data_IF_343509329796
#
_entry.id   IF_343509329796
#
_cell.length_a   1.000
_cell.length_b   1.000
_cell.length_c   1.000
_cell.angle_alpha   90.00
_cell.angle_beta   90.00
_cell.angle_gamma   90.00
#
_symmetry.space_group_name_H-M   'P 1'
#
loop_
_entity.id
_entity.type
_entity.pdbx_description
1 polymer ?
#
# COMPACT_ATOMS: atom_id res chain seq x y z
N UNK A 1 59.99 45.76 35.75
CA UNK A 1 60.11 45.04 35.32
C UNK A 1 58.81 44.98 35.12
N UNK A 2 58.16 45.35 33.88
CA UNK A 2 56.77 45.31 33.41
C UNK A 2 56.62 43.74 32.77
N UNK A 3 55.23 43.11 32.97
CA UNK A 3 54.91 41.76 32.77
C UNK A 3 54.05 42.57 30.97
N UNK A 4 54.35 42.11 29.93
CA UNK A 4 53.94 41.76 28.87
C UNK A 4 52.40 40.92 28.46
N UNK A 5 51.55 41.99 28.02
CA UNK A 5 50.32 41.11 28.13
C UNK A 5 50.28 40.49 26.67
N UNK A 6 50.05 39.17 26.79
CA UNK A 6 49.80 38.68 25.18
C UNK A 6 48.08 38.67 24.92
N UNK A 7 47.79 39.85 24.01
CA UNK A 7 46.11 39.09 23.57
C UNK A 7 46.25 38.04 22.69
N UNK A 8 45.14 37.37 22.67
CA UNK A 8 44.82 35.87 21.78
C UNK A 8 43.44 36.66 21.28
N UNK A 9 43.81 36.89 19.86
CA UNK A 9 42.53 36.94 19.05
C UNK A 9 41.46 35.61 18.76
N UNK A 10 40.73 35.52 19.54
CA UNK A 10 39.54 34.30 19.06
C UNK A 10 39.05 34.55 18.07
N UNK A 11 39.21 33.74 16.97
CA UNK A 11 38.67 34.32 15.53
C UNK A 11 37.51 33.59 15.39
N UNK A 12 36.46 34.28 15.71
CA UNK A 12 34.92 33.33 15.01
C UNK A 12 34.56 33.58 13.92
N UNK A 13 34.45 31.65 13.28
CA UNK A 13 34.27 31.22 12.18
C UNK A 13 32.77 30.91 12.23
N UNK A 14 32.08 31.96 11.77
CA UNK A 14 30.47 31.82 11.52
C UNK A 14 30.12 31.03 10.57
N UNK A 15 30.06 29.78 10.93
CA UNK A 15 29.31 29.02 10.12
C UNK A 15 27.96 29.25 9.66
N UNK A 16 27.74 29.70 8.61
CA UNK A 16 26.43 29.75 7.88
C UNK A 16 26.03 28.99 7.88
N UNK A 17 24.87 28.17 8.27
CA UNK A 17 23.75 27.36 8.29
C UNK A 17 23.37 27.78 7.06
N UNK A 18 22.90 27.21 5.75
CA UNK A 18 22.15 27.13 4.38
C UNK A 18 21.02 26.96 4.71
N UNK A 19 20.48 28.33 4.70
CA UNK A 19 18.80 28.41 5.19
C UNK A 19 17.81 27.31 4.59
N UNK A 20 17.00 25.87 4.40
CA UNK A 20 16.51 25.17 4.25
C UNK A 20 15.56 25.67 3.35
N UNK A 21 15.37 25.97 2.25
CA UNK A 21 14.32 25.90 1.05
C UNK A 21 13.00 25.38 1.78
N UNK A 22 12.18 26.78 1.91
CA UNK A 22 10.91 26.75 2.75
C UNK A 22 10.22 25.41 1.46
N UNK A 23 9.42 24.47 1.64
CA UNK A 23 9.00 23.77 0.52
C UNK A 23 7.81 24.74 0.29
N UNK A 24 7.60 25.26 -0.96
CA UNK A 24 6.33 26.36 -0.98
C UNK A 24 5.04 24.80 -1.12
N UNK A 25 4.28 25.50 -0.49
CA UNK A 25 2.84 24.80 -0.51
C UNK A 25 2.43 24.37 -0.92
N UNK A 26 2.15 22.91 -1.36
CA UNK A 26 1.60 22.11 -2.41
C UNK A 26 -0.03 22.33 -2.47
N UNK A 27 -0.55 23.12 -3.86
CA UNK A 27 -1.71 23.32 -3.71
C UNK A 27 -3.08 22.52 -3.44
N UNK A 28 -3.36 22.21 -2.38
CA UNK A 28 -4.60 21.36 -2.41
C UNK A 28 -5.20 20.73 -3.44
N UNK A 29 -5.79 21.83 -4.15
CA UNK A 29 -6.57 21.64 -5.56
C UNK A 29 -7.94 21.55 -4.51
N UNK A 30 -8.81 21.32 -6.09
CA UNK A 30 -10.35 21.37 -5.72
C UNK A 30 -10.41 19.84 -4.59
N UNK A 31 -11.60 19.98 -3.23
CA UNK A 31 -11.74 19.55 -2.22
C UNK A 31 -13.41 19.40 -2.92
N UNK A 32 -14.07 18.22 -2.93
CA UNK A 32 -15.84 18.15 -2.82
C UNK A 32 -16.18 16.90 -2.42
N UNK A 33 -17.65 16.28 -2.73
CA UNK A 33 -18.20 15.24 -1.62
C UNK A 33 -17.26 13.84 -2.91
N UNK A 34 -17.34 12.52 -2.30
CA UNK A 34 -17.14 11.83 -2.43
C UNK A 34 -18.40 11.71 -3.57
N UNK A 35 -17.34 10.68 -5.10
CA UNK A 35 -18.05 10.48 -6.30
C UNK A 35 -18.66 9.07 -5.95
N UNK A 36 -18.67 8.11 -4.48
CA UNK A 36 -18.73 7.24 -4.34
C UNK A 36 -20.03 7.33 -2.89
N UNK A 37 -20.56 6.40 -2.80
CA UNK A 37 -21.40 5.69 -1.49
C UNK A 37 -21.19 4.64 -0.90
N UNK A 38 -21.12 4.59 0.18
CA UNK A 38 -20.36 3.74 1.16
C UNK A 38 -21.52 2.65 1.36
N UNK A 39 -21.28 1.20 0.82
CA UNK A 39 -21.99 -0.36 1.38
C UNK A 39 -21.88 -0.37 2.81
N UNK A 40 -22.90 0.32 3.18
CA UNK A 40 -22.94 -0.43 5.16
C UNK A 40 -22.30 -1.80 5.28
N UNK A 41 -21.75 -2.17 6.37
CA UNK A 41 -21.55 -4.04 6.75
C UNK A 41 -21.67 -4.72 5.16
N UNK A 42 -20.80 -4.52 4.28
CA UNK A 42 -20.76 -5.14 2.62
C UNK A 42 -20.16 -6.24 3.64
N UNK A 43 -18.57 -5.95 4.04
CA UNK A 43 -18.03 -7.33 4.38
C UNK A 43 -18.41 -8.29 5.42
N UNK A 44 -19.05 -9.45 5.19
CA UNK A 44 -20.26 -10.07 6.04
C UNK A 44 -19.07 -10.84 7.44
N UNK A 45 -19.03 -11.12 8.29
CA UNK A 45 -18.61 -11.84 9.21
C UNK A 45 -18.78 -13.09 9.00
N UNK A 46 -17.41 -13.59 9.39
CA UNK A 46 -17.65 -14.89 9.03
C UNK A 46 -16.17 -15.42 10.25
N UNK A 47 -15.65 -15.05 10.74
CA UNK A 47 -15.05 -15.56 11.90
C UNK A 47 -15.83 -16.32 13.06
N UNK A 48 -15.19 -17.36 13.52
CA UNK A 48 -15.88 -18.20 14.88
C UNK A 48 -16.43 -16.63 15.46
N UNK A 49 -17.38 -17.92 16.61
CA UNK A 49 -17.59 -16.80 17.83
C UNK A 49 -16.32 -16.39 18.85
N UNK A 50 -16.34 -15.23 18.73
CA UNK A 50 -15.17 -14.40 20.22
C UNK A 50 -13.85 -14.35 18.99
N UNK A 51 -14.28 -14.08 17.88
CA UNK A 51 -13.08 -13.43 16.76
C UNK A 51 -13.56 -12.49 15.68
N UNK A 52 -12.95 -11.51 15.36
CA UNK A 52 -13.07 -10.61 14.42
C UNK A 52 -12.40 -10.59 13.42
N UNK A 53 -12.28 -9.54 12.34
CA UNK A 53 -11.24 -9.94 11.46
C UNK A 53 -10.15 -9.01 12.01
N UNK A 54 -9.30 -9.72 11.65
CA UNK A 54 -7.71 -8.70 11.62
C UNK A 54 -8.02 -7.72 10.40
N UNK A 55 -6.08 -7.39 10.78
CA UNK A 55 -6.35 -6.00 9.55
C UNK A 55 -6.28 -6.36 8.01
N UNK A 56 -7.51 -6.07 7.68
CA UNK A 56 -7.48 -6.08 6.11
C UNK A 56 -6.36 -5.41 5.02
N UNK A 57 -4.64 -6.02 5.60
CA UNK A 57 -4.22 -5.07 4.58
C UNK A 57 -3.82 -5.20 3.03
N UNK A 58 -4.28 -6.38 2.57
CA UNK A 58 -4.36 -6.10 1.17
C UNK A 58 -5.58 -6.76 0.51
N UNK A 59 -6.40 -5.41 -0.61
CA UNK A 59 -7.11 -5.89 -1.45
C UNK A 59 -7.17 -5.71 -2.72
N UNK A 60 -7.59 -7.17 -3.86
CA UNK A 60 -7.63 -6.98 -5.23
C UNK A 60 -8.95 -7.58 -5.55
N UNK A 61 -9.60 -6.78 -5.57
CA UNK A 61 -10.48 -6.85 -7.28
C UNK A 61 -10.72 -7.80 -8.25
N UNK A 62 -10.25 -8.61 -8.48
CA UNK A 62 -10.21 -9.28 -9.55
C UNK A 62 -11.42 -8.75 -10.79
N UNK A 63 -12.41 -9.33 -10.22
CA UNK A 63 -14.27 -9.07 -10.86
C UNK A 63 -14.61 -8.85 -9.45
N UNK A 64 -16.46 -8.67 -9.76
CA UNK A 64 -17.26 -8.57 -8.85
C UNK A 64 -17.26 -9.25 -8.05
N UNK A 65 -17.26 -10.40 -8.46
CA UNK A 65 -17.43 -11.98 -7.82
C UNK A 65 -16.48 -12.69 -6.95
N UNK A 66 -14.98 -11.50 -7.25
CA UNK A 66 -13.80 -12.61 -6.90
C UNK A 66 -13.02 -11.18 -6.40
N UNK A 67 -13.39 -10.83 -4.75
CA UNK A 67 -12.15 -9.87 -4.62
C UNK A 67 -11.50 -10.77 -3.56
N UNK A 68 -9.95 -11.04 -3.47
CA UNK A 68 -8.68 -11.42 -2.87
C UNK A 68 -8.65 -10.29 -1.81
N UNK A 69 -8.44 -10.97 -0.52
CA UNK A 69 -7.97 -10.41 0.69
C UNK A 69 -6.78 -10.94 1.67
N UNK A 70 -5.90 -9.95 1.44
CA UNK A 70 -5.06 -10.28 2.42
C UNK A 70 -4.97 -9.86 4.05
N UNK A 71 -5.08 -10.53 4.59
CA UNK A 71 -5.82 -10.33 6.00
C UNK A 71 -4.61 -10.83 7.26
N UNK A 72 -4.38 -9.81 8.19
CA UNK A 72 -3.27 -10.31 9.65
C UNK A 72 -3.92 -10.88 10.59
N UNK A 73 -4.23 -12.05 9.87
CA UNK A 73 -4.86 -13.18 10.70
C UNK A 73 -6.29 -12.66 11.24
N UNK A 74 -6.72 -13.23 12.35
CA UNK A 74 -7.81 -12.93 13.32
C UNK A 74 -7.59 -11.89 14.60
N UNK A 75 -8.83 -11.87 15.03
CA UNK A 75 -8.25 -10.50 16.16
C UNK A 75 -9.43 -11.33 17.25
N UNK A 76 -9.15 -11.20 18.36
CA UNK A 76 -10.03 -12.24 19.84
C UNK A 76 -10.74 -11.19 20.05
N UNK A 77 -11.51 -11.30 20.23
CA UNK A 77 -13.25 -9.66 20.77
C UNK A 77 -13.33 -10.03 22.44
N UNK A 78 -13.22 -9.06 23.06
CA UNK A 78 -13.30 -9.23 24.11
C UNK A 78 -14.51 -10.11 25.12
N UNK A 79 -14.37 -10.71 26.18
CA UNK A 79 -15.36 -11.53 26.84
C UNK A 79 -15.52 -10.63 28.07
N UNK A 80 -16.65 -10.18 28.58
CA UNK A 80 -17.90 -10.43 27.64
C UNK A 80 -17.97 -9.44 26.26
N UNK A 81 -18.91 -9.76 25.33
CA UNK A 81 -18.45 -8.76 24.07
C UNK A 81 -19.34 -7.54 24.48
N UNK A 82 -19.02 -6.51 24.07
CA UNK A 82 -19.67 -5.41 24.64
C UNK A 82 -21.19 -5.16 23.14
N UNK A 83 -21.81 -4.71 23.77
CA UNK A 83 -23.13 -4.08 23.17
C UNK A 83 -22.86 -3.33 21.80
N UNK A 84 -21.97 -2.51 21.76
CA UNK A 84 -21.59 -1.57 20.60
C UNK A 84 -20.74 -2.46 19.54
N UNK A 85 -20.55 -3.69 19.22
CA UNK A 85 -19.95 -4.37 18.51
C UNK A 85 -20.84 -4.59 17.54
N UNK A 86 -20.58 -3.89 16.42
CA UNK A 86 -21.25 -4.01 14.97
C UNK A 86 -20.31 -4.88 13.61
N UNK A 87 -19.22 -6.06 14.46
CA UNK A 87 -18.93 -7.20 13.19
C UNK A 87 -17.62 -6.60 12.85
N UNK A 88 -17.01 -5.87 13.68
CA UNK A 88 -15.33 -5.47 13.35
C UNK A 88 -14.77 -5.02 14.33
N UNK A 89 -13.58 -4.87 14.55
CA UNK A 89 -13.00 -4.61 15.77
C UNK A 89 -12.90 -2.63 16.08
N UNK A 90 -12.91 -2.04 14.59
CA UNK A 90 -12.95 -0.53 14.52
C UNK A 90 -14.10 0.10 15.14
N UNK A 91 -15.39 -0.97 15.47
CA UNK A 91 -16.74 -0.44 15.93
C UNK A 91 -16.43 -0.35 17.79
N UNK A 92 -15.60 -1.12 17.88
CA UNK A 92 -15.38 -0.64 19.44
C UNK A 92 -13.44 0.01 19.60
N UNK A 93 -13.63 0.81 18.59
CA UNK A 93 -12.79 1.94 18.76
C UNK A 93 -11.01 1.05 18.94
N UNK A 94 -11.06 -0.23 18.67
CA UNK A 94 -9.79 -1.05 18.76
C UNK A 94 -9.00 -1.31 17.51
N UNK A 95 -7.78 -1.02 17.74
CA UNK A 95 -6.59 -0.70 16.74
C UNK A 95 -6.04 -2.35 16.71
N UNK A 96 -6.72 -2.82 15.79
CA UNK A 96 -5.76 -4.97 15.67
C UNK A 96 -4.58 -4.90 15.48
N UNK A 97 -3.66 -3.89 15.04
CA UNK A 97 -2.11 -3.90 14.62
C UNK A 97 -1.26 -3.33 16.18
N UNK A 98 -1.64 -2.41 17.09
CA UNK A 98 -1.31 -2.30 18.15
C UNK A 98 -1.64 -3.60 19.36
N UNK A 99 -2.35 -4.28 19.37
CA UNK A 99 -3.18 -5.65 20.41
C UNK A 99 -2.57 -6.71 19.65
N UNK A 100 -1.70 -6.86 19.16
CA UNK A 100 -0.66 -8.23 18.88
C UNK A 100 -0.86 -9.39 19.24
N UNK A 101 -0.99 -9.39 20.80
CA UNK A 101 -1.57 -10.78 21.89
C UNK A 101 -2.77 -11.02 21.74
N UNK A 102 -3.46 -10.30 20.75
CA UNK A 102 -4.94 -10.64 20.40
C UNK A 102 -5.51 -11.43 19.30
N UNK A 103 -4.33 -11.72 18.30
CA UNK A 103 -3.84 -12.27 17.28
C UNK A 103 -4.18 -13.26 17.07
N UNK A 104 -4.68 -13.99 15.96
CA UNK A 104 -4.65 -15.61 15.89
C UNK A 104 -3.98 -15.56 14.40
N UNK A 105 -3.06 -16.44 13.57
CA UNK A 105 -2.92 -16.42 12.48
C UNK A 105 -3.79 -17.45 11.78
N UNK A 106 -4.50 -17.08 11.22
CA UNK A 106 -5.91 -18.08 10.79
C UNK A 106 -6.80 -17.05 9.42
N UNK A 107 -7.36 -17.85 8.66
CA UNK A 107 -7.57 -17.42 7.17
C UNK A 107 -6.88 -16.04 6.86
N UNK A 108 -5.41 -15.81 6.65
CA UNK A 108 -4.76 -15.14 6.01
C UNK A 108 -4.74 -14.33 4.67
N UNK A 109 -5.67 -15.55 4.61
CA UNK A 109 -6.25 -15.39 2.78
C UNK A 109 -7.50 -16.08 2.77
N UNK A 110 -8.00 -14.81 1.67
CA UNK A 110 -9.44 -15.64 1.42
C UNK A 110 -9.66 -14.83 0.13
N UNK A 111 -11.09 -15.06 -0.32
CA UNK A 111 -12.14 -14.63 -1.64
C UNK A 111 -13.37 -14.27 -0.56
N UNK A 112 -13.43 -12.97 -1.35
CA UNK A 112 -15.35 -12.74 -1.08
C UNK A 112 -16.03 -12.06 -2.63
N UNK A 113 -17.49 -12.81 -2.04
CA UNK A 113 -18.17 -12.67 -3.31
C UNK A 113 -18.85 -10.81 -3.66
N UNK A 114 -18.97 -10.86 -4.48
CA UNK A 114 -20.03 -9.38 -4.87
C UNK A 114 -21.18 -9.07 -3.39
N UNK A 115 -21.42 -9.70 -2.63
CA UNK A 115 -22.36 -9.38 -1.49
C UNK A 115 -21.35 -9.34 -0.13
N UNK A 116 -19.94 -9.62 -0.67
CA UNK A 116 -19.17 -9.79 0.86
C UNK A 116 -18.96 -11.22 2.12
N UNK A 117 -19.17 -11.92 0.91
CA UNK A 117 -19.13 -13.54 1.76
C UNK A 117 -17.92 -13.59 1.43
N UNK A 118 -17.89 -14.69 2.51
CA UNK A 118 -16.51 -15.76 2.04
C UNK A 118 -16.75 -16.56 1.42
N UNK A 119 -15.76 -16.73 -0.02
CA UNK A 119 -16.11 -17.98 -0.78
C UNK A 119 -15.10 -18.45 -0.94
N UNK A 120 -14.15 -18.25 -0.98
CA UNK A 120 -12.90 -19.67 -1.05
C UNK A 120 -11.74 -18.95 0.45
N UNK A 121 -11.45 -19.78 1.22
CA UNK A 121 -10.24 -20.07 2.55
C UNK A 121 -9.51 -20.28 1.95
N UNK A 122 -8.17 -19.88 2.36
CA UNK A 122 -6.48 -20.19 1.37
C UNK A 122 -6.29 -20.97 2.99
N UNK A 123 -7.01 -22.01 3.99
CA UNK A 123 -6.16 -22.11 5.43
C UNK A 123 -5.56 -22.76 5.13
N UNK A 124 -4.69 -23.51 4.36
CA UNK A 124 -3.96 -24.58 3.83
C UNK A 124 -2.28 -23.68 3.83
N UNK A 125 -2.23 -21.91 3.63
CA UNK A 125 -1.10 -21.28 4.02
C UNK A 125 -1.19 -20.22 5.13
N UNK A 126 -1.93 -20.23 6.04
CA UNK A 126 -2.11 -19.95 7.41
C UNK A 126 -0.67 -19.94 8.26
N UNK A 127 0.23 -20.84 8.18
CA UNK A 127 1.44 -21.54 8.40
C UNK A 127 2.57 -20.77 7.72
N UNK A 128 2.22 -20.23 6.53
CA UNK A 128 3.30 -19.14 6.05
C UNK A 128 2.69 -17.29 6.78
N UNK A 129 2.31 -17.47 7.99
CA UNK A 129 1.93 -16.19 8.82
C UNK A 129 2.12 -16.19 9.92
N UNK A 130 2.19 -17.60 10.13
CA UNK A 130 2.19 -17.96 11.97
C UNK A 130 3.32 -17.71 12.63
N UNK A 131 3.50 -17.39 13.59
CA UNK A 131 4.60 -16.90 13.98
C UNK A 131 5.23 -15.61 13.62
N UNK A 132 4.50 -14.79 13.17
CA UNK A 132 4.83 -13.39 12.44
C UNK A 132 5.45 -12.32 13.83
N UNK A 133 6.15 -12.01 14.00
CA UNK A 133 6.83 -11.28 15.28
C UNK A 133 5.58 -9.59 15.09
N UNK A 134 5.60 -9.48 13.56
CA UNK A 134 5.20 -7.98 13.46
C UNK A 134 3.90 -8.08 12.46
N UNK A 135 3.20 -7.45 11.89
CA UNK A 135 1.87 -7.21 10.93
C UNK A 135 1.74 -8.31 9.68
N UNK A 136 2.81 -9.39 9.89
CA UNK A 136 2.30 -10.29 8.81
C UNK A 136 2.41 -9.34 7.17
N UNK A 137 1.25 -10.48 6.48
CA UNK A 137 0.83 -9.91 5.22
C UNK A 137 0.54 -8.78 4.92
N UNK A 138 0.88 -8.47 3.60
CA UNK A 138 1.25 -6.48 3.18
C UNK A 138 -0.35 -6.05 2.15
N UNK A 139 0.11 -7.04 1.16
CA UNK A 139 -0.39 -6.57 -0.29
C UNK A 139 -0.65 -8.14 -1.42
N UNK A 140 -1.70 -7.98 -1.85
CA UNK A 140 -2.24 -8.98 -3.02
C UNK A 140 -2.07 -7.82 -4.10
N UNK A 141 -1.52 -8.79 -4.80
CA UNK A 141 -1.43 -8.11 -6.52
C UNK A 141 -1.55 -9.59 -7.68
N UNK A 142 -2.04 -8.95 -8.79
CA UNK A 142 -1.99 -9.80 -10.25
C UNK A 142 -1.61 -9.30 -10.90
N UNK A 143 -0.69 -10.09 -11.73
CA UNK A 143 -0.55 -8.69 -13.10
C UNK A 143 -1.22 -8.81 -13.90
N UNK A 144 -1.54 -7.75 -14.52
CA UNK A 144 -2.50 -7.44 -15.79
C UNK A 144 -1.59 -8.06 -16.82
N UNK A 145 -0.67 -8.49 -17.03
CA UNK A 145 0.06 -9.48 -18.22
C UNK A 145 0.22 -10.65 -18.15
N UNK A 146 0.07 -11.11 -16.73
CA UNK A 146 -0.15 -12.88 -16.77
C UNK A 146 -0.97 -13.65 -17.03
N UNK A 147 -0.96 -14.38 -17.95
CA UNK A 147 -2.16 -15.30 -18.48
C UNK A 147 -3.04 -16.05 -17.66
N UNK A 148 -2.04 -16.47 -16.45
CA UNK A 148 -1.90 -17.71 -15.80
C UNK A 148 -2.41 -17.26 -14.21
N UNK A 149 -2.60 -15.51 -14.41
CA UNK A 149 -3.55 -14.81 -13.07
C UNK A 149 -2.43 -15.73 -12.08
N UNK A 150 -1.28 -15.30 -11.52
CA UNK A 150 -0.70 -15.61 -10.58
C UNK A 150 -1.02 -14.84 -9.55
N UNK A 151 -0.99 -15.39 -8.31
CA UNK A 151 -1.74 -14.17 -7.00
C UNK A 151 -0.52 -14.15 -6.13
N UNK A 152 0.43 -12.88 -6.12
CA UNK A 152 1.70 -12.48 -5.41
C UNK A 152 1.08 -12.25 -3.93
N UNK A 153 1.50 -12.62 -3.07
CA UNK A 153 0.97 -12.11 -1.84
C UNK A 153 2.35 -11.73 -1.32
N UNK A 154 2.63 -10.35 -0.63
CA UNK A 154 3.81 -10.08 0.06
C UNK A 154 3.57 -10.00 1.22
N UNK A 155 4.31 -10.79 2.09
CA UNK A 155 4.27 -10.56 3.63
C UNK A 155 5.45 -9.85 4.33
N UNK A 156 5.31 -8.56 4.91
CA UNK A 156 6.32 -7.71 5.00
C UNK A 156 7.15 -8.21 6.19
N UNK A 157 6.76 -8.77 7.38
CA UNK A 157 7.20 -9.14 8.39
C UNK A 157 8.35 -10.18 8.14
N UNK A 158 8.24 -11.30 7.52
CA UNK A 158 8.78 -12.04 7.03
C UNK A 158 9.49 -11.72 5.91
N UNK A 159 10.16 -11.07 5.20
CA UNK A 159 10.99 -10.19 4.19
C UNK A 159 10.23 -11.74 2.67
N UNK A 160 9.22 -11.82 2.74
CA UNK A 160 9.07 -12.85 1.61
C UNK A 160 7.61 -12.30 0.89
N UNK A 161 7.71 -13.15 -0.73
CA UNK A 161 7.04 -12.11 -1.33
C UNK A 161 6.60 -14.11 -2.04
N UNK A 162 5.03 -14.82 -1.82
CA UNK A 162 4.57 -15.63 -2.07
C UNK A 162 4.49 -15.48 -3.63
N UNK A 163 3.72 -16.65 -4.46
CA UNK A 163 3.52 -16.60 -5.59
C UNK A 163 2.67 -17.38 -6.08
N UNK A 164 1.14 -17.42 -5.67
CA UNK A 164 0.24 -18.67 -5.81
C UNK A 164 -0.41 -19.05 -7.08
N UNK A 165 -1.22 -20.35 -7.70
CA UNK A 165 -1.47 -20.45 -8.66
C UNK A 165 -2.94 -19.43 -8.69
N UNK A 166 -3.92 -18.93 -9.73
CA UNK A 166 -4.86 -18.34 -9.83
C UNK A 166 -6.05 -18.77 -8.53
N UNK A 167 -5.96 -20.05 -8.61
CA UNK A 167 -7.34 -20.65 -7.51
C UNK A 167 -6.20 -20.92 -6.26
N UNK A 168 -5.86 -20.91 -5.85
CA UNK A 168 -4.45 -20.61 -4.52
C UNK A 168 -4.37 -22.08 -3.97
N UNK A 169 -4.20 -22.92 -4.87
CA UNK A 169 -4.22 -24.16 -4.25
C UNK A 169 -2.91 -25.05 -4.23
N UNK A 170 -1.72 -24.29 -5.21
CA UNK A 170 -0.53 -24.33 -5.11
C UNK A 170 0.55 -22.87 -4.81
N UNK A 171 1.40 -23.25 -3.94
CA UNK A 171 2.79 -22.44 -4.19
C UNK A 171 3.61 -22.71 -4.99
N UNK A 172 3.30 -21.78 -5.95
CA UNK A 172 4.11 -21.69 -7.00
C UNK A 172 5.78 -21.42 -6.64
N UNK A 173 6.18 -20.17 -6.31
CA UNK A 173 7.06 -19.67 -5.97
C UNK A 173 7.42 -18.92 -4.67
N UNK A 174 8.73 -19.14 -3.60
CA UNK A 174 8.75 -18.22 -2.97
C UNK A 174 9.94 -17.21 -3.26
N UNK A 175 9.86 -15.69 -2.99
CA UNK A 175 10.75 -14.48 -3.08
C UNK A 175 11.22 -14.49 -1.83
N UNK A 176 13.03 -14.36 -1.54
CA UNK A 176 13.33 -14.29 -0.43
C UNK A 176 13.21 -15.19 0.64
N UNK A 177 14.02 -14.94 2.07
CA UNK A 177 13.96 -16.22 2.80
C UNK A 177 12.99 -15.82 4.08
N UNK A 178 12.49 -16.66 4.92
CA UNK A 178 11.66 -16.41 6.10
C UNK A 178 12.01 -15.73 7.33
N UNK A 179 12.11 -14.60 7.66
CA UNK A 179 12.96 -14.39 8.92
C UNK A 179 14.05 -13.93 8.44
N UNK A 180 14.60 -14.30 7.53
CA UNK A 180 16.18 -13.51 6.98
C UNK A 180 15.93 -12.21 6.18
N UNK A 181 16.26 -10.80 6.55
CA UNK A 181 16.63 -9.49 6.27
C UNK A 181 17.67 -9.50 5.50
N UNK A 182 17.43 -8.97 4.46
CA UNK A 182 18.99 -8.75 3.72
C UNK A 182 18.99 -7.92 2.46
N UNK A 183 20.12 -6.75 2.10
CA UNK A 183 19.58 -5.58 0.94
C UNK A 183 20.90 -6.63 -0.26
N UNK A 184 20.71 -7.73 -0.30
CA UNK A 184 21.59 -8.53 -1.82
C UNK A 184 19.95 -8.37 -2.37
N UNK A 185 20.76 -9.58 -3.36
CA UNK A 185 20.13 -9.45 -4.73
C UNK A 185 18.95 -11.18 -4.94
N UNK A 186 18.78 -11.45 -3.67
CA UNK A 186 18.04 -12.29 -3.24
C UNK A 186 17.02 -12.34 -1.96
N UNK A 187 17.60 -11.30 -1.14
CA UNK A 187 16.90 -10.52 -0.01
C UNK A 187 16.41 -9.86 0.06
N UNK A 188 15.08 -9.03 0.95
CA UNK A 188 14.43 -8.62 0.76
C UNK A 188 14.31 -7.78 2.74
N UNK A 189 14.04 -6.61 2.90
CA UNK A 189 14.03 -6.25 4.52
C UNK A 189 12.08 -5.37 4.50
N UNK A 190 11.79 -5.76 4.93
CA UNK A 190 10.70 -4.90 4.47
C UNK A 190 9.69 -4.95 3.49
N UNK A 191 9.71 -6.07 2.64
CA UNK A 191 9.09 -5.52 1.02
C UNK A 191 7.16 -5.75 1.16
N UNK A 192 7.02 -3.96 0.56
CA UNK A 192 5.50 -3.57 0.54
C UNK A 192 4.76 -3.81 -0.58
N UNK A 193 5.20 -3.35 -1.58
CA UNK A 193 4.59 -3.91 -2.86
C UNK A 193 5.70 -4.35 -4.14
N UNK A 194 4.53 -4.90 -5.03
CA UNK A 194 4.87 -5.52 -6.36
C UNK A 194 4.14 -4.09 -7.68
N UNK A 195 4.73 -4.33 -8.44
CA UNK A 195 3.83 -4.02 -9.78
C UNK A 195 4.84 -4.27 -10.74
N UNK A 196 4.28 -4.81 -12.26
CA UNK A 196 4.15 -5.04 -13.21
C UNK A 196 4.65 -4.23 -14.32
N UNK A 197 5.56 -4.37 -15.38
CA UNK A 197 5.71 -3.95 -17.01
C UNK A 197 5.25 -4.81 -17.77
N UNK A 198 5.00 -4.29 -18.95
CA UNK A 198 4.07 -4.65 -20.04
C UNK A 198 4.97 -6.03 -20.42
N UNK A 199 6.25 -5.97 -20.29
CA UNK A 199 7.32 -6.37 -20.83
C UNK A 199 8.13 -7.74 -20.17
N UNK A 200 7.16 -7.66 -18.83
CA UNK A 200 7.37 -9.06 -18.35
C UNK A 200 8.07 -8.73 -16.76
N UNK A 201 8.51 -7.32 -17.01
CA UNK A 201 9.68 -7.61 -15.59
C UNK A 201 8.99 -7.23 -14.64
N UNK A 202 9.50 -7.29 -13.16
CA UNK A 202 8.34 -7.20 -11.65
C UNK A 202 9.53 -6.38 -10.73
N UNK A 203 8.64 -5.47 -10.44
CA UNK A 203 9.06 -4.67 -10.06
C UNK A 203 9.11 -4.62 -8.20
N UNK A 204 9.67 -5.33 -7.11
CA UNK A 204 9.37 -4.81 -5.99
C UNK A 204 9.83 -3.86 -5.14
N UNK A 205 8.56 -3.07 -3.76
CA UNK A 205 9.05 -1.97 -3.29
C UNK A 205 9.46 -2.76 -2.07
N UNK A 206 11.00 -2.57 -2.27
CA UNK A 206 11.27 -3.16 -0.76
C UNK A 206 11.67 -2.40 0.00
N UNK A 207 10.52 -1.67 0.86
CA UNK A 207 10.70 -0.45 0.96
C UNK A 207 10.87 0.30 2.24
N UNK A 208 10.51 -0.88 3.43
CA UNK A 208 10.83 0.49 4.70
C UNK A 208 12.20 0.13 5.40
N UNK A 209 12.71 -0.53 5.26
CA UNK A 209 13.98 -1.02 6.02
C UNK A 209 15.33 -0.62 4.63
N UNK A 210 14.97 -1.55 2.94
CA UNK A 210 16.01 -1.18 2.17
C UNK A 210 16.04 0.17 1.65
N UNK A 211 15.23 0.43 1.71
CA UNK A 211 14.93 1.77 0.66
C UNK A 211 14.90 1.66 -0.85
N UNK A 212 14.56 1.10 -1.66
CA UNK A 212 15.20 0.67 -2.79
C UNK A 212 13.50 0.12 -3.57
N UNK A 213 13.90 -0.19 -4.75
CA UNK A 213 13.14 -0.94 -5.52
C UNK A 213 14.10 -1.80 -6.29
N UNK A 214 13.87 -3.05 -6.53
CA UNK A 214 14.36 -4.35 -7.25
C UNK A 214 13.28 -4.18 -8.48
N UNK A 215 14.26 -4.42 -9.72
CA UNK A 215 14.24 -4.89 -11.22
C UNK A 215 14.45 -6.17 -11.02
N UNK A 216 12.85 -7.48 -11.25
CA UNK A 216 13.10 -8.68 -12.27
C UNK A 216 12.98 -8.52 -13.26
N UNK A 217 13.41 -10.14 -14.00
CA UNK A 217 13.40 -10.14 -15.15
C UNK A 217 12.18 -10.99 -15.35
N UNK A 218 11.42 -11.39 -15.98
CA UNK A 218 10.31 -12.19 -16.35
C UNK A 218 10.34 -13.85 -16.20
N UNK A 219 11.58 -14.27 -15.23
CA UNK A 219 11.91 -15.55 -14.75
C UNK A 219 12.13 -14.83 -13.77
N UNK A 220 12.23 -14.00 -12.87
CA UNK A 220 12.17 -13.29 -11.60
C UNK A 220 13.82 -13.25 -10.79
N UNK A 221 14.89 -13.19 -12.19
CA UNK A 221 16.73 -12.97 -12.09
C UNK A 221 16.47 -11.23 -11.93
N UNK A 222 17.05 -11.36 -10.80
CA UNK A 222 17.86 -10.41 -10.55
C UNK A 222 18.59 -9.08 -12.18
N UNK A 223 17.44 -8.20 -12.36
CA UNK A 223 18.60 -7.58 -13.30
C UNK A 223 19.13 -6.26 -13.04
N UNK A 224 18.60 -5.46 -11.54
CA UNK A 224 18.83 -4.14 -10.83
C UNK A 224 17.81 -3.50 -10.22
N UNK A 225 18.81 -2.37 -9.55
CA UNK A 225 17.58 -1.45 -8.41
C UNK A 225 17.85 -0.63 -8.77
N UNK A 226 16.80 0.62 -8.03
CA UNK A 226 16.97 1.88 -7.88
C UNK A 226 16.86 2.22 -6.34
N UNK A 227 16.78 3.82 -6.32
CA UNK A 227 16.39 3.82 -5.35
C UNK A 227 17.48 4.69 -3.95
N UNK A 228 17.52 4.07 -2.81
CA UNK A 228 18.13 4.06 -2.05
C UNK A 228 17.85 5.18 -0.83
N UNK A 229 18.17 5.09 0.50
CA UNK A 229 18.01 5.99 2.00
C UNK A 229 18.00 7.55 1.32
N UNK A 230 16.74 8.48 1.98
CA UNK A 230 17.51 9.71 2.05
C UNK A 230 15.90 10.88 1.50
N UNK A 231 16.27 11.76 0.95
CA UNK A 231 15.33 12.92 0.92
C UNK A 231 15.66 13.43 -0.40
N UNK A 232 16.80 13.17 -1.15
CA UNK A 232 17.02 13.79 -2.42
C UNK A 232 16.47 13.10 -3.77
N UNK A 233 16.35 13.29 -4.64
CA UNK A 233 15.36 13.16 -5.86
C UNK A 233 16.21 11.74 -6.06
N UNK A 234 14.83 10.55 -6.28
CA UNK A 234 14.95 9.47 -6.60
C UNK A 234 14.87 8.48 -5.42
N UNK A 235 15.38 8.95 -4.40
CA UNK A 235 15.91 8.63 -2.94
C UNK A 235 14.13 8.29 -2.17
N UNK A 236 14.61 7.14 -1.06
CA UNK A 236 13.07 6.89 -0.48
C UNK A 236 13.84 7.32 1.21
N UNK A 237 12.41 7.68 1.41
CA UNK A 237 12.66 7.27 3.24
C UNK A 237 11.42 6.23 3.63
N UNK A 238 11.08 5.72 2.73
CA UNK A 238 9.98 4.17 2.88
C UNK A 238 9.14 4.15 1.87
N UNK A 239 9.70 3.53 0.84
CA UNK A 239 8.74 3.21 -0.35
C UNK A 239 7.91 1.99 0.10
N UNK A 240 6.28 2.54 -0.17
CA UNK A 240 5.61 1.59 0.32
C UNK A 240 4.35 1.02 -0.52
N UNK A 241 4.28 1.84 -1.58
CA UNK A 241 3.46 1.61 -2.56
C UNK A 241 4.16 1.65 -4.18
N UNK A 242 4.11 0.67 -5.56
CA UNK A 242 4.68 1.01 -6.57
C UNK A 242 3.52 0.78 -7.45
N UNK A 243 2.95 1.85 -8.82
CA UNK A 243 2.55 1.67 -9.86
C UNK A 243 3.27 1.59 -10.88
N UNK A 244 2.65 1.07 -12.50
CA UNK A 244 3.00 1.14 -13.55
C UNK A 244 2.05 2.02 -14.46
N UNK A 245 2.64 2.76 -14.82
CA UNK A 245 1.29 3.65 -16.18
C UNK A 245 1.99 3.75 -17.52
N UNK A 246 1.02 4.18 -18.36
CA UNK A 246 1.76 4.30 -19.73
C UNK A 246 2.94 5.30 -19.77
N UNK A 247 3.49 5.08 -21.19
CA UNK A 247 5.08 4.92 -21.91
C UNK A 247 6.23 4.69 -20.42
N UNK A 248 6.07 3.34 -20.00
CA UNK A 248 7.05 3.30 -19.07
C UNK A 248 7.39 3.50 -17.98
N UNK A 249 6.06 4.88 -17.35
CA UNK A 249 6.11 5.41 -16.31
C UNK A 249 6.20 3.99 -15.08
N UNK A 250 6.66 4.60 -14.20
CA UNK A 250 6.54 4.35 -12.51
C UNK A 250 6.57 5.05 -11.32
N UNK A 251 5.75 4.77 -10.99
CA UNK A 251 5.68 5.91 -9.50
C UNK A 251 5.62 4.73 -8.48
N UNK A 252 6.31 5.61 -7.78
CA UNK A 252 6.69 4.71 -6.69
C UNK A 252 6.85 5.63 -5.46
N UNK A 253 5.73 5.30 -4.37
CA UNK A 253 5.40 6.26 -3.18
C UNK A 253 5.94 6.00 -2.12
N UNK A 254 6.81 7.06 -1.67
CA UNK A 254 7.30 7.43 -0.51
C UNK A 254 6.58 7.77 0.46
N UNK A 255 6.16 6.85 1.61
CA UNK A 255 4.96 6.98 2.47
C UNK A 255 5.64 7.87 3.29
N UNK A 256 6.70 7.52 3.86
CA UNK A 256 7.31 8.34 5.17
C UNK A 256 8.19 9.72 4.46
N UNK A 257 8.31 9.97 3.36
CA UNK A 257 8.46 11.11 2.79
C UNK A 257 7.55 11.92 2.14
N UNK A 258 6.33 11.24 2.43
CA UNK A 258 5.40 12.70 2.20
C UNK A 258 4.85 12.55 0.40
N UNK A 259 5.63 12.04 -0.36
CA UNK A 259 5.39 12.19 -1.74
C UNK A 259 5.68 10.61 -2.87
N UNK A 260 5.64 10.90 -3.95
CA UNK A 260 5.68 10.28 -5.20
C UNK A 260 6.95 10.65 -5.79
N UNK A 261 7.95 9.87 -6.18
CA UNK A 261 8.91 9.75 -7.19
C UNK A 261 8.39 9.23 -8.52
N UNK A 262 8.49 9.40 -9.44
CA UNK A 262 8.32 9.17 -10.69
C UNK A 262 9.53 8.81 -11.31
N UNK A 263 9.97 7.18 -12.18
CA UNK A 263 10.61 7.32 -12.93
C UNK A 263 10.26 6.49 -14.22
N UNK A 264 10.67 6.64 -15.18
CA UNK A 264 11.04 6.03 -16.17
C UNK A 264 11.63 4.61 -16.67
N UNK A 265 11.51 3.73 -17.74
CA UNK A 265 12.16 2.89 -18.14
C UNK A 265 12.80 3.38 -18.80
N UNK A 266 13.92 3.15 -19.08
CA UNK A 266 15.15 3.20 -20.05
C UNK A 266 15.29 1.58 -21.14
N UNK A 267 16.41 2.17 -22.19
CA UNK A 267 16.63 1.11 -22.98
C UNK A 267 17.15 -0.31 -22.40
N UNK A 268 18.30 -0.21 -21.47
CA UNK A 268 18.65 -0.88 -20.31
C UNK A 268 17.64 -1.49 -19.39
N UNK A 269 16.83 -2.77 -19.48
CA UNK A 269 16.20 -2.98 -18.97
C UNK A 269 16.49 -3.45 -17.28
N UNK A 270 17.81 -3.17 -17.06
CA UNK A 270 18.16 -3.42 -15.42
C UNK A 270 18.45 -1.30 -15.19
N UNK A 271 18.29 -0.45 -15.67
CA UNK A 271 18.12 0.85 -15.34
C UNK A 271 16.62 1.70 -15.48
N UNK A 272 16.61 2.27 -14.46
CA UNK A 272 15.06 3.22 -14.63
C UNK A 272 15.99 5.16 -14.57
N UNK A 273 15.35 5.83 -15.50
CA UNK A 273 15.58 7.37 -15.16
C UNK A 273 14.61 8.16 -13.90
N UNK A 274 15.21 8.87 -13.30
CA UNK A 274 14.33 9.95 -12.11
C UNK A 274 13.48 10.67 -13.24
N UNK A 275 12.65 11.25 -13.03
CA UNK A 275 11.48 11.99 -14.03
C UNK A 275 11.48 13.23 -13.35
N UNK A 276 10.86 13.13 -11.90
CA UNK A 276 10.15 13.99 -11.44
C UNK A 276 9.24 13.40 -10.15
N UNK A 277 9.09 14.66 -8.88
CA UNK A 277 8.95 14.39 -7.43
C UNK A 277 7.02 15.15 -7.32
N UNK A 278 6.48 14.24 -6.86
CA UNK A 278 5.19 15.28 -6.10
C UNK A 278 5.07 14.96 -5.16
N UNK A 279 5.25 16.09 -4.18
CA UNK A 279 5.17 16.50 -2.70
C UNK A 279 4.00 16.44 -2.53
N UNK A 280 3.70 16.55 -1.17
CA UNK A 280 2.97 17.44 -0.21
C UNK A 280 1.51 16.30 0.39
N UNK A 281 1.84 14.97 0.41
CA UNK A 281 1.13 14.38 0.94
C UNK A 281 1.72 14.02 2.55
N UNK A 282 0.52 13.66 3.20
CA UNK A 282 0.92 13.63 4.61
C UNK A 282 0.62 12.42 5.13
N UNK A 283 0.49 11.39 4.92
CA UNK A 283 0.94 9.75 5.17
C UNK A 283 -0.12 8.75 3.64
N UNK A 284 0.81 9.08 2.76
CA UNK A 284 0.55 8.31 1.44
C UNK A 284 0.41 6.91 1.58
N UNK A 285 -0.51 6.00 1.17
CA UNK A 285 -0.51 4.39 1.32
C UNK A 285 -0.71 3.88 0.25
N UNK A 286 -1.82 3.86 -0.85
CA UNK A 286 -1.65 3.18 -1.80
C UNK A 286 -1.82 3.94 -3.52
N UNK A 287 -1.40 3.61 -4.35
CA UNK A 287 -1.74 4.38 -5.90
C UNK A 287 -2.25 3.25 -6.79
N UNK A 288 -3.53 3.96 -7.35
CA UNK A 288 -3.69 3.62 -9.10
C UNK A 288 -3.44 4.62 -10.10
N UNK A 289 -2.93 4.29 -10.93
CA UNK A 289 -2.46 4.25 -12.04
C UNK A 289 -3.59 4.48 -13.41
N UNK A 290 -4.12 5.35 -13.73
CA UNK A 290 -5.58 5.25 -14.67
C UNK A 290 -4.54 5.80 -16.09
N UNK A 291 -5.22 6.35 -17.10
CA UNK A 291 -4.79 6.45 -18.54
C UNK A 291 -3.74 7.39 -18.78
N UNK A 292 -4.88 8.58 -17.73
CA UNK A 292 -4.39 9.92 -17.56
C UNK A 292 -4.62 10.67 -16.37
N UNK A 293 -4.97 10.01 -15.58
CA UNK A 293 -4.46 10.33 -14.16
C UNK A 293 -4.19 9.23 -13.01
N UNK A 294 -3.78 9.60 -11.54
CA UNK A 294 -3.17 8.96 -10.36
C UNK A 294 -4.24 9.27 -9.46
N UNK A 295 -4.86 8.14 -8.99
CA UNK A 295 -5.49 8.09 -7.29
C UNK A 295 -4.50 7.73 -6.42
N UNK A 296 -4.60 8.29 -5.13
CA UNK A 296 -4.23 8.20 -3.88
C UNK A 296 -4.62 7.48 -2.96
N UNK A 297 -4.60 6.56 -2.44
CA UNK A 297 -4.73 7.26 -0.60
C UNK A 297 -3.71 7.75 0.21
N UNK A 298 -4.57 9.07 1.48
CA UNK A 298 -3.23 9.73 2.06
C UNK A 298 -4.45 9.48 3.24
N UNK A 299 -3.61 9.34 4.30
CA UNK A 299 -4.45 9.23 5.58
C UNK A 299 -4.78 10.14 6.80
N UNK A 300 -4.06 11.59 6.31
CA UNK A 300 -4.02 12.49 7.61
C UNK A 300 -4.67 13.95 6.81
N UNK A 301 -5.96 13.87 6.56
CA UNK A 301 -7.13 12.91 6.80
C UNK A 301 -7.07 11.97 6.21
N UNK A 302 -7.54 11.08 5.99
CA UNK A 302 -8.44 9.92 5.31
C UNK A 302 -8.73 10.64 3.79
N UNK A 303 -8.05 11.12 2.72
CA UNK A 303 -8.49 11.11 1.71
C UNK A 303 -8.24 10.23 0.30
N UNK A 304 -8.73 10.37 -0.41
CA UNK A 304 -8.43 10.25 -2.08
C UNK A 304 -7.78 11.51 -2.88
N UNK A 305 -7.24 11.11 -3.32
CA UNK A 305 -6.29 12.49 -4.37
C UNK A 305 -6.06 11.92 -5.33
N UNK A 306 -6.51 12.76 -6.76
CA UNK A 306 -6.59 12.47 -7.96
C UNK A 306 -5.34 13.74 -8.23
N UNK A 307 -4.45 13.17 -9.03
CA UNK A 307 -3.40 14.03 -10.25
C UNK A 307 -3.35 13.37 -11.26
N UNK A 308 -3.42 14.43 -12.28
CA UNK A 308 -2.43 14.19 -13.69
C UNK A 308 -1.19 13.83 -13.43
N UNK A 309 -0.58 13.29 -15.00
CA UNK A 309 0.49 12.72 -14.72
C UNK A 309 2.18 14.00 -14.39
N UNK A 310 1.31 15.54 -14.31
CA UNK A 310 2.53 16.23 -14.11
C UNK A 310 2.68 16.73 -12.83
N UNK A 311 1.86 15.88 -11.76
CA UNK A 311 1.46 16.34 -10.46
C UNK A 311 0.56 17.09 -9.86
N UNK A 312 -0.05 18.17 -10.97
CA UNK A 312 -1.09 18.64 -10.50
C UNK A 312 -2.45 17.90 -10.02
N UNK A 313 -2.70 18.46 -8.57
CA UNK A 313 -3.76 18.14 -8.33
C UNK A 313 -5.31 18.25 -8.95
N UNK A 314 -6.07 17.55 -9.41
CA UNK A 314 -6.85 17.70 -9.92
C UNK A 314 -7.89 17.25 -9.51
N UNK A 315 -8.43 16.49 -8.35
CA UNK A 315 -9.29 16.60 -6.97
C UNK A 315 -9.30 15.80 -6.15
N UNK A 316 -10.14 15.84 -4.88
CA UNK A 316 -9.62 15.39 -3.35
C UNK A 316 -11.27 15.02 -2.57
N UNK A 317 -11.71 13.84 -2.38
CA UNK A 317 -12.78 13.82 -1.02
C UNK A 317 -12.10 13.06 0.06
N UNK A 318 -12.77 13.35 0.95
CA UNK A 318 -13.03 12.58 2.20
C UNK A 318 -13.27 11.49 1.83
N UNK A 319 -12.82 10.48 2.86
CA UNK A 319 -13.81 8.57 2.26
C UNK A 319 -14.97 9.03 3.08
N UNK A 320 -16.05 8.48 3.03
CA UNK A 320 -17.01 8.71 3.61
C UNK A 320 -16.90 7.39 4.94
N UNK A 321 -17.11 7.14 6.14
CA UNK A 321 -16.97 6.18 7.18
C UNK A 321 -18.58 5.34 7.01
N UNK A 322 -18.43 4.06 7.39
CA UNK A 322 -19.43 2.87 7.15
C UNK A 322 -20.37 3.32 8.59
N UNK A 323 -19.98 3.67 9.43
CA UNK A 323 -20.32 3.93 10.65
C UNK A 323 -20.20 5.46 11.01
N UNK A 324 -21.03 5.87 11.94
CA UNK A 324 -20.96 7.55 11.83
C UNK A 324 -19.61 7.96 12.74
N UNK A 325 -19.69 7.31 13.82
CA UNK A 325 -18.57 7.04 14.99
C UNK A 325 -17.31 5.83 14.79
N UNK A 326 -17.61 5.19 13.68
CA UNK A 326 -16.49 4.22 13.10
C UNK A 326 -15.16 4.73 12.95
N UNK A 327 -14.19 3.77 13.34
CA UNK A 327 -12.56 4.03 12.90
C UNK A 327 -12.87 3.38 11.30
N UNK A 328 -11.73 4.39 10.69
CA UNK A 328 -11.92 3.76 9.23
C UNK A 328 -10.22 3.85 8.30
N UNK A 329 -9.56 3.46 8.33
CA UNK A 329 -8.62 3.44 6.94
C UNK A 329 -8.64 2.71 5.47
N UNK A 330 -8.29 3.37 4.78
CA UNK A 330 -8.33 3.00 3.10
C UNK A 330 -6.50 2.32 3.32
N UNK A 331 -5.90 0.98 3.67
CA UNK A 331 -4.50 1.08 3.44
C UNK A 331 -4.16 0.97 2.11
N UNK A 332 -5.12 -0.31 1.26
CA UNK A 332 -5.25 -0.56 0.07
C UNK A 332 -6.33 -0.35 -0.55
N UNK A 333 -6.73 -0.18 -2.05
CA UNK A 333 -8.00 -0.03 -2.85
C UNK A 333 -7.80 -0.94 -3.76
N UNK A 334 -8.68 -0.91 -4.48
CA UNK A 334 -8.84 -1.69 -5.79
C UNK A 334 -10.03 -1.31 -6.37
N UNK A 335 -10.42 -1.51 -7.52
CA UNK A 335 -11.62 -1.70 -8.50
C UNK A 335 -11.99 -2.46 -9.23
N UNK A 336 -12.84 -2.92 -9.28
CA UNK A 336 -13.70 -4.18 -10.25
C UNK A 336 -13.83 -4.25 -11.57
N UNK A 337 -15.04 -4.39 -12.43
CA UNK A 337 -15.01 -4.01 -13.15
C UNK A 337 -16.27 -3.67 -13.55
N UNK A 338 -17.39 -3.70 -12.78
CA UNK A 338 -18.64 -2.92 -12.32
C UNK A 338 -18.20 -1.36 -11.90
N UNK A 339 -16.59 -1.06 -11.64
CA UNK A 339 -16.49 0.29 -10.81
C UNK A 339 -16.65 0.29 -9.76
N UNK A 340 -16.72 -0.82 -9.18
CA UNK A 340 -17.11 -0.86 -7.52
C UNK A 340 -15.48 -0.85 -6.65
N UNK A 341 -15.46 0.42 -5.94
CA UNK A 341 -14.21 0.63 -5.03
C UNK A 341 -14.26 -0.17 -3.95
N UNK A 342 -13.44 -0.79 -3.28
CA UNK A 342 -12.78 -1.42 -2.09
C UNK A 342 -11.75 -1.23 -1.70
N UNK A 343 -11.98 -0.78 -0.86
CA UNK A 343 -10.50 -0.19 0.49
C UNK A 343 -10.64 -1.18 1.90
N UNK A 344 -9.49 -1.54 1.82
CA UNK A 344 -8.67 -2.76 2.76
C UNK A 344 -8.32 -1.80 4.36
N UNK A 345 -8.86 -2.24 5.28
CA UNK A 345 -8.65 -1.35 6.64
C UNK A 345 -7.77 -1.92 7.10
N UNK A 346 -6.85 -1.72 7.47
CA UNK A 346 -5.30 -2.72 7.86
C UNK A 346 -5.64 -2.77 9.40
N UNK A 347 -6.15 -1.71 10.00
CA UNK A 347 -5.74 -1.00 11.77
C UNK A 347 -7.20 -1.87 12.24
N UNK A 348 -8.43 -1.16 11.73
CA UNK A 348 -10.03 -1.62 12.25
C UNK A 348 -9.94 -2.89 12.00
N UNK A 349 -10.01 -3.00 10.66
CA UNK A 349 -10.20 -4.41 10.35
C UNK A 349 -11.49 -4.56 9.64
N UNK A 350 -11.70 -5.22 8.52
CA UNK A 350 -12.60 -5.63 7.26
C UNK A 350 -11.99 -4.99 6.08
N UNK A 351 -12.85 -5.10 4.79
CA UNK A 351 -12.48 -4.26 3.68
C UNK A 351 -13.87 -3.79 3.33
N UNK A 352 -13.88 -2.35 3.17
CA UNK A 352 -15.48 -1.92 2.83
C UNK A 352 -15.55 -1.48 1.32
N UNK A 353 -16.81 -1.42 0.50
CA UNK A 353 -17.16 -1.58 -0.42
C UNK A 353 -17.64 -0.10 -0.72
N UNK A 354 -17.31 0.55 -1.93
CA UNK A 354 -18.29 1.77 -2.09
C UNK A 354 -18.57 1.59 -3.27
N UNK A 355 -19.64 2.29 -3.81
CA UNK A 355 -20.74 1.90 -5.32
C UNK A 355 -20.19 3.53 -5.82
N UNK A 356 -20.55 3.54 -6.93
CA UNK A 356 -20.31 5.18 -7.66
C UNK A 356 -21.52 5.42 -7.96
N UNK A 357 -22.07 6.86 -7.15
CA UNK A 357 -22.98 7.73 -6.98
C UNK A 357 -23.70 7.75 -8.91
N UNK A 358 -25.19 7.80 -8.91
CA UNK A 358 -25.56 7.64 -9.86
C UNK A 358 -25.37 8.89 -10.38
N UNK A 359 -24.92 9.83 -9.78
CA UNK A 359 -25.25 11.35 -10.20
C UNK A 359 -23.57 11.69 -10.13
N UNK A 360 -22.88 10.83 -10.09
CA UNK A 360 -21.15 11.27 -9.75
C UNK A 360 -21.07 11.49 -11.31
N UNK A 361 -20.08 12.73 -11.48
CA UNK A 361 -19.16 13.09 -12.65
C UNK A 361 -18.41 11.67 -12.74
N UNK A 362 -18.81 11.60 -14.13
CA UNK A 362 -17.32 9.86 -14.41
C UNK A 362 -16.08 10.07 -14.18
N UNK A 363 -16.07 11.25 -14.41
CA UNK A 363 -14.20 11.78 -14.74
C UNK A 363 -13.75 11.51 -12.98
N UNK A 364 -14.58 11.97 -12.05
CA UNK A 364 -14.05 11.87 -10.96
C UNK A 364 -13.99 10.25 -10.12
N UNK A 365 -14.48 8.99 -10.78
CA UNK A 365 -14.75 7.72 -10.84
C UNK A 365 -13.41 7.40 -10.82
N UNK A 366 -12.89 6.40 -10.00
CA UNK A 366 -11.79 5.40 -9.88
C UNK A 366 -11.97 4.55 -10.46
N UNK A 367 -10.94 4.20 -11.89
CA UNK A 367 -11.42 3.08 -13.05
C UNK A 367 -10.44 1.91 -12.72
N UNK A 368 -10.42 0.92 -13.38
CA UNK A 368 -9.40 -0.06 -13.06
C UNK A 368 -7.84 0.45 -13.60
N UNK A 369 -7.13 -0.17 -12.62
CA UNK A 369 -5.80 0.25 -13.21
C UNK A 369 -4.69 0.07 -14.81
N UNK A 370 -4.16 1.14 -15.14
CA UNK A 370 -3.60 0.69 -16.39
C UNK A 370 -3.22 -0.75 -16.59
N UNK A 371 -3.53 -1.08 -18.26
CA UNK A 371 -3.18 -2.61 -18.27
C UNK A 371 -4.57 -3.62 -17.90
N UNK A 372 -5.16 -3.34 -16.68
CA UNK A 372 -6.14 -4.24 -16.23
C UNK A 372 -7.06 -3.84 -17.21
N UNK A 373 -7.64 -3.45 -18.71
CA UNK A 373 -8.91 -3.59 -18.96
C UNK A 373 -8.59 -4.27 -20.17
#
# INVERSE_FOLDING_TARGET
>A
MMPRICAVAALLIAVSIPAGRAQTPVPEGPIGPSPYNVVRAWHQPFAAPGFAFGGNSGVFAESPDRILIAQRGEFRLPDPLPAEYAGFAGSLKMNVLTLADRRVWQNCLYTLDRNGRVKERWTQWDHLCEGSPGPGPHRIRISPYDRDKRVWVINETFNTIYVFSSDGKKLLKTLGEKNVAGSDRAHFAKPQDVAFLPDGRVLIADGLDNHRVMILDKDLNYLGEFGGNGKGPGQFSGVHAIAVGPGGRIFALDRSGGRINVFRTTKDPAKVEFVAEFPGFSLPLDIIVNDDSLWITDLKPLRFVKLDFSGKRLYTWLVPPDLPDGYLEVHTFSVDSDGNLYGGDNQYGRTQKFVPRPDADKALLIRAPWGQR
#
